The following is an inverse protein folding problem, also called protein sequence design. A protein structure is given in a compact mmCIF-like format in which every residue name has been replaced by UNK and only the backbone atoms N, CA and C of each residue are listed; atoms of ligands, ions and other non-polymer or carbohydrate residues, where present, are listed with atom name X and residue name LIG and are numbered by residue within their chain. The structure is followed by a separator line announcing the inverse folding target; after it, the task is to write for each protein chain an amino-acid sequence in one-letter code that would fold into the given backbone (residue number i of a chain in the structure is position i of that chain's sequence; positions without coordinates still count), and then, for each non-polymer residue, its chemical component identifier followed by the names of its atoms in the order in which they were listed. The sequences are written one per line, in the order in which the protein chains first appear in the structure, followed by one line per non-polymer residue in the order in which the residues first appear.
data_IF_545915814748
#
_entry.id   IF_545915814748
#
_cell.length_a   1.000
_cell.length_b   1.000
_cell.length_c   1.000
_cell.angle_alpha   90.00
_cell.angle_beta   90.00
_cell.angle_gamma   90.00
#
_symmetry.space_group_name_H-M   'P 1'
#
loop_
_entity.id
_entity.type
_entity.pdbx_description
1 polymer ?
#
# COMPACT_ATOMS: atom_id res chain seq x y z
N UNK A 1 1.54 -10.96 -2.73
CA UNK A 1 -0.17 -10.81 -2.71
C UNK A 1 -0.65 -12.59 -2.72
N UNK A 2 -1.71 -12.32 -1.74
CA UNK A 2 -2.17 -13.82 -1.84
C UNK A 2 -3.20 -14.28 -3.02
N UNK A 3 -3.50 -12.92 -3.41
CA UNK A 3 -4.76 -12.60 -4.84
C UNK A 3 -3.51 -12.48 -6.29
N UNK A 4 -2.20 -12.52 -6.21
CA UNK A 4 -1.27 -12.04 -7.39
C UNK A 4 -2.01 -12.78 -8.97
N UNK A 5 -1.89 -11.98 -9.77
CA UNK A 5 -1.69 -12.16 -10.82
C UNK A 5 -0.99 -11.98 -12.00
N UNK A 6 -1.17 -12.25 -12.88
CA UNK A 6 0.04 -11.67 -14.47
C UNK A 6 0.14 -10.34 -14.24
N UNK A 7 1.06 -9.61 -14.67
CA UNK A 7 0.53 -8.27 -14.77
C UNK A 7 0.36 -7.42 -13.93
N UNK A 8 0.11 -7.64 -12.51
CA UNK A 8 -0.16 -7.09 -11.04
C UNK A 8 1.28 -6.46 -11.05
N UNK A 9 2.25 -6.77 -11.23
CA UNK A 9 3.67 -5.96 -11.08
C UNK A 9 3.92 -5.97 -9.75
N UNK A 10 3.38 -6.54 -9.31
CA UNK A 10 3.77 -7.02 -7.03
C UNK A 10 5.06 -6.40 -7.13
N UNK A 11 5.55 -5.46 -6.21
CA UNK A 11 6.59 -4.97 -5.75
C UNK A 11 7.34 -4.22 -6.60
N UNK A 12 6.08 -3.11 -7.46
CA UNK A 12 6.56 -2.00 -7.91
C UNK A 12 7.24 -0.96 -6.94
N UNK A 13 7.17 -0.87 -5.53
CA UNK A 13 7.79 0.00 -4.96
C UNK A 13 7.13 -0.83 -3.25
N UNK A 14 8.31 -0.55 -2.82
CA UNK A 14 8.41 -1.24 -1.50
C UNK A 14 8.93 0.15 -0.43
N UNK A 15 8.35 -0.56 0.77
CA UNK A 15 8.90 0.24 2.06
C UNK A 15 9.10 -0.30 3.23
N UNK A 16 9.82 -0.06 3.80
CA UNK A 16 9.71 -0.86 5.56
C UNK A 16 9.99 -0.12 7.00
N UNK A 17 9.62 0.49 7.86
CA UNK A 17 9.52 0.22 9.32
C UNK A 17 10.19 -0.23 9.77
N UNK A 18 11.20 0.51 10.84
CA UNK A 18 11.74 -0.24 12.15
C UNK A 18 11.17 -1.17 13.12
N UNK A 19 10.02 -0.79 12.74
CA UNK A 19 9.00 -1.73 13.88
C UNK A 19 8.79 -2.79 12.97
N UNK A 20 8.51 -3.26 11.76
CA UNK A 20 8.53 -4.63 11.51
C UNK A 20 7.33 -4.45 10.56
N UNK A 21 6.84 -3.39 10.00
CA UNK A 21 6.02 -3.39 8.89
C UNK A 21 6.06 -3.38 7.70
N UNK A 22 6.31 -4.12 6.81
CA UNK A 22 6.54 -3.65 5.31
C UNK A 22 5.07 -3.54 4.50
N UNK A 23 5.21 -2.42 3.38
CA UNK A 23 4.00 -2.48 2.47
C UNK A 23 5.03 -2.17 1.19
N UNK A 24 4.03 -3.00 0.19
CA UNK A 24 4.42 -3.64 -1.28
C UNK A 24 3.21 -2.84 -2.07
N UNK A 25 4.04 -2.12 -3.00
CA UNK A 25 2.95 -1.37 -4.23
C UNK A 25 2.29 -1.85 -5.40
N UNK A 26 1.44 -2.39 -5.98
CA UNK A 26 0.70 -2.96 -7.16
C UNK A 26 0.02 -2.43 -7.90
N UNK A 27 0.59 -1.04 -8.58
CA UNK A 27 0.01 -0.02 -9.40
C UNK A 27 -1.30 -0.41 -10.37
N UNK A 28 -1.06 -1.65 -10.97
CA UNK A 28 -1.60 -1.97 -12.49
C UNK A 28 -2.52 -3.00 -12.10
N UNK A 29 -3.41 -3.15 -11.03
CA UNK A 29 -4.15 -4.18 -10.57
C UNK A 29 -5.26 -2.99 -10.52
N UNK A 30 -6.37 -3.03 -11.31
CA UNK A 30 -7.69 -1.74 -11.32
C UNK A 30 -7.35 -0.57 -11.35
N UNK A 31 -7.36 -0.12 -10.27
CA UNK A 31 -6.62 1.15 -9.67
C UNK A 31 -5.92 1.22 -8.98
N UNK A 32 -5.40 -0.05 -8.70
CA UNK A 32 -3.81 -0.37 -7.97
C UNK A 32 -3.96 -0.43 -6.52
N UNK A 33 -2.78 -1.20 -5.61
CA UNK A 33 -3.13 -1.57 -4.53
C UNK A 33 -1.90 -1.78 -3.74
N UNK A 34 -2.06 -1.88 -2.49
CA UNK A 34 -0.71 -1.59 -1.44
C UNK A 34 -0.97 -3.40 -0.70
N UNK A 35 -0.06 -3.80 -0.53
CA UNK A 35 -0.25 -5.23 0.84
C UNK A 35 1.15 -4.88 1.65
N UNK A 36 0.15 -4.56 2.58
CA UNK A 36 0.88 -4.97 4.17
C UNK A 36 1.14 -6.13 4.56
N UNK A 37 2.12 -5.90 5.16
CA UNK A 37 3.15 -7.48 6.33
C UNK A 37 3.64 -7.18 7.22
N UNK A 38 2.73 -7.55 8.44
CA UNK A 38 3.74 -7.32 9.94
C UNK A 38 4.56 -8.76 10.17
N UNK A 39 5.79 -8.35 10.60
CA UNK A 39 7.05 -9.17 10.84
C UNK A 39 6.08 -9.20 12.68
N UNK A 40 5.84 -10.88 13.09
CA UNK A 40 5.89 -11.37 13.92
C UNK A 40 8.10 -11.74 14.33
N UNK A 41 7.83 -10.46 15.78
CA UNK A 41 9.14 -10.50 16.25
C UNK A 41 9.55 -11.40 16.65
N UNK A 42 8.61 -11.98 17.60
CA UNK A 42 8.75 -13.45 18.33
C UNK A 42 8.78 -14.82 17.50
N UNK A 43 8.35 -14.97 16.48
CA UNK A 43 8.59 -16.37 15.79
C UNK A 43 9.38 -16.28 14.37
N UNK A 44 9.79 -14.12 14.31
CA UNK A 44 10.71 -14.16 12.84
C UNK A 44 10.19 -14.68 11.53
N UNK A 45 8.69 -14.15 11.82
CA UNK A 45 7.84 -14.96 11.12
C UNK A 45 6.86 -13.48 9.99
N UNK A 46 6.78 -13.54 8.94
CA UNK A 46 5.22 -12.72 8.45
C UNK A 46 4.13 -13.49 8.25
N UNK A 47 3.58 -12.29 8.98
CA UNK A 47 2.16 -12.49 9.85
C UNK A 47 1.36 -12.00 8.49
N UNK A 48 -0.04 -11.84 8.88
CA UNK A 48 -0.90 -11.60 8.58
C UNK A 48 -0.94 -10.68 7.04
N UNK A 49 -1.53 -10.84 6.24
CA UNK A 49 -1.26 -9.69 4.41
C UNK A 49 -2.92 -8.92 5.02
N UNK A 50 -2.84 -7.43 5.00
CA UNK A 50 -3.50 -6.89 4.80
C UNK A 50 -3.25 -5.84 3.32
N UNK A 51 -4.25 -5.98 2.69
CA UNK A 51 -4.67 -5.07 1.25
C UNK A 51 -5.33 -3.72 1.57
N UNK A 52 -5.16 -2.90 0.86
CA UNK A 52 -5.31 -1.00 1.17
C UNK A 52 -5.72 -1.36 -0.32
N UNK A 53 -6.72 -0.39 -0.91
CA UNK A 53 -7.19 -0.15 -1.98
C UNK A 53 -7.59 1.32 -2.12
N UNK A 54 -7.67 2.47 -2.80
CA UNK A 54 -8.27 3.76 -2.26
C UNK A 54 -9.66 3.71 -2.52
N UNK A 55 -10.47 4.65 -1.56
CA UNK A 55 -11.48 4.48 -1.09
C UNK A 55 -12.28 5.04 -2.71
N UNK A 56 -12.03 5.97 -3.69
CA UNK A 56 -12.43 6.79 -4.97
C UNK A 56 -11.25 6.35 -6.03
N UNK A 57 -10.71 4.78 -5.91
CA UNK A 57 -9.70 4.19 -6.88
C UNK A 57 -10.70 4.16 -7.93
N UNK A 58 -10.03 4.78 -9.20
CA UNK A 58 -10.75 4.15 -10.55
C UNK A 58 -9.45 3.69 -11.36
N UNK A 59 -10.23 2.91 -12.29
CA UNK A 59 -9.06 2.13 -13.08
C UNK A 59 -8.18 2.78 -13.84
N UNK A 60 -7.07 2.91 -13.78
CA UNK A 60 -5.77 3.32 -14.08
C UNK A 60 -5.08 4.63 -13.18
N UNK A 61 -5.66 4.96 -11.78
CA UNK A 61 -4.77 5.70 -10.92
C UNK A 61 -3.86 5.29 -10.60
N UNK A 62 -3.34 4.40 -10.80
CA UNK A 62 -1.84 3.18 -10.41
C UNK A 62 -1.65 3.99 -8.93
N UNK A 63 -2.72 3.43 -8.01
CA UNK A 63 -2.43 3.65 -6.60
C UNK A 63 -1.36 2.54 -5.78
N UNK A 64 -0.93 3.17 -4.97
CA UNK A 64 0.71 2.27 -4.55
C UNK A 64 1.77 2.48 -5.93
N UNK A 65 1.59 3.24 -6.83
CA UNK A 65 3.06 3.21 -7.79
C UNK A 65 4.74 3.57 -7.12
N UNK A 66 3.73 4.55 -5.73
CA UNK A 66 4.73 5.41 -5.47
C UNK A 66 4.64 4.86 -3.49
N UNK A 67 5.29 4.27 -2.94
CA UNK A 67 4.93 4.06 -1.14
C UNK A 67 6.16 4.90 -0.03
N UNK A 68 5.58 5.59 0.80
CA UNK A 68 6.97 5.66 2.12
C UNK A 68 6.16 5.09 3.11
N UNK A 69 7.21 4.63 4.36
CA UNK A 69 6.54 4.75 5.71
C UNK A 69 7.26 5.13 6.36
N UNK A 70 6.52 5.66 7.66
CA UNK A 70 7.55 6.01 8.65
C UNK A 70 7.15 5.57 9.57
N UNK A 71 8.33 5.17 10.60
CA UNK A 71 8.75 4.19 12.08
C UNK A 71 7.46 4.93 13.20
N UNK A 72 6.80 5.62 13.19
CA UNK A 72 5.61 6.12 13.69
C UNK A 72 4.11 5.99 13.58
N UNK A 73 4.24 4.66 12.10
CA UNK A 73 2.60 4.17 12.07
C UNK A 73 1.86 5.46 11.04
N UNK A 74 2.40 5.92 10.69
CA UNK A 74 2.36 6.95 8.78
C UNK A 74 2.54 6.24 8.09
N UNK A 75 2.00 5.65 7.06
CA UNK A 75 1.99 4.93 5.62
C UNK A 75 1.58 6.49 4.00
N UNK A 76 2.09 6.60 3.51
CA UNK A 76 2.32 7.39 2.46
C UNK A 76 2.07 6.43 1.00
N UNK A 77 0.64 6.79 0.24
CA UNK A 77 0.62 6.07 -1.19
C UNK A 77 0.42 6.76 -2.26
N UNK A 78 1.01 7.04 -3.06
CA UNK A 78 0.69 7.66 -4.27
C UNK A 78 0.09 7.13 -5.34
N UNK A 79 -1.19 7.41 -6.05
CA UNK A 79 -1.81 7.33 -7.22
C UNK A 79 -1.17 8.46 -8.77
N UNK A 80 -0.22 8.22 -9.06
CA UNK A 80 0.17 9.97 -9.99
C UNK A 80 -0.74 9.83 -11.24
N UNK A 81 -1.86 8.91 -11.56
CA UNK A 81 -2.64 8.86 -12.88
C UNK A 81 -3.71 9.34 -12.20
N UNK A 82 -4.16 9.15 -10.90
CA UNK A 82 -5.76 9.38 -10.81
C UNK A 82 -6.15 11.35 -11.57
N UNK A 83 -7.59 10.83 -12.05
CA UNK A 83 -7.65 12.02 -12.83
C UNK A 83 -9.02 12.87 -12.02
N UNK A 84 -9.40 12.84 -10.84
CA UNK A 84 -10.47 13.49 -10.19
C UNK A 84 -10.51 14.69 -9.77
N UNK A 85 -9.51 15.43 -10.40
CA UNK A 85 -9.08 17.25 -10.65
C UNK A 85 -8.54 17.11 -12.12
N UNK A 86 -8.68 16.62 -12.91
CA UNK A 86 -7.82 16.65 -14.54
C UNK A 86 -6.81 15.88 -14.55
N UNK A 87 -6.78 15.33 -16.26
CA UNK A 87 -6.02 14.40 -16.57
C UNK A 87 -4.68 14.39 -16.14
N UNK A 88 -4.31 12.81 -15.59
CA UNK A 88 -3.25 12.81 -14.44
C UNK A 88 -3.13 13.95 -13.35
N UNK A 89 -3.82 14.47 -12.64
CA UNK A 89 -3.88 15.64 -11.51
C UNK A 89 -2.77 14.95 -10.47
N UNK A 90 -2.96 13.58 -10.23
CA UNK A 90 -2.72 12.68 -9.00
C UNK A 90 -3.08 13.18 -7.67
N UNK A 91 -3.44 11.82 -6.83
CA UNK A 91 -3.40 11.98 -5.62
C UNK A 91 -2.73 11.43 -4.77
N UNK A 92 -2.53 11.81 -3.62
CA UNK A 92 -1.54 10.86 -2.26
C UNK A 92 -3.16 10.58 -0.89
N UNK A 93 -2.62 9.08 -0.43
CA UNK A 93 -3.15 8.76 0.73
C UNK A 93 -2.56 8.57 1.66
N UNK A 94 -2.90 9.03 2.96
CA UNK A 94 -2.61 9.01 4.42
C UNK A 94 -2.76 7.80 5.05
N UNK A 95 -2.20 6.88 5.27
CA UNK A 95 -3.04 5.82 6.16
C UNK A 95 -2.18 5.59 7.07
N UNK A 96 -3.17 5.27 8.58
CA UNK A 96 -2.38 5.33 9.80
C UNK A 96 -2.34 3.98 10.47
N UNK A 97 -1.96 3.35 10.98
CA UNK A 97 -1.24 2.24 11.83
C UNK A 97 -2.17 2.64 13.07
N UNK A 98 -3.25 1.92 13.64
CA UNK A 98 -4.18 1.49 14.43
C UNK A 98 -3.25 -0.01 15.37
N UNK A 99 -2.63 1.10 16.43
CA UNK A 99 -1.51 -0.06 17.22
C UNK A 99 -2.15 -1.01 18.28
N UNK A 100 -3.21 -0.78 18.23
CA UNK A 100 -4.18 -1.74 19.36
C UNK A 100 -4.45 -3.03 18.25
N UNK A 101 -5.27 -2.70 17.09
CA UNK A 101 -5.80 -3.90 16.40
C UNK A 101 -4.68 -4.04 15.66
N UNK A 102 -3.27 -3.60 15.26
CA UNK A 102 -2.23 -3.86 14.33
C UNK A 102 -2.97 -3.83 12.82
N UNK A 103 -3.67 -2.55 12.48
CA UNK A 103 -4.40 -2.52 10.91
C UNK A 103 -4.22 -1.37 10.81
N UNK A 104 -4.13 -1.24 9.23
CA UNK A 104 -3.91 0.45 8.73
C UNK A 104 -5.31 1.15 8.27
N UNK A 105 -5.72 2.50 8.67
CA UNK A 105 -6.62 2.64 7.84
C UNK A 105 -6.65 4.14 7.88
#
# INVERSE_FOLDING_TARGET
ASDGAAFDFFGTAVAMSGTGHLVVGVPFKNAGAVYLYTLNSTSNTWGDEQKIVASDGAEYDNFGEAVAMSGTGHLVVGAPRDDDKGSYSGSVYLYTLNSSSNTWG
#
